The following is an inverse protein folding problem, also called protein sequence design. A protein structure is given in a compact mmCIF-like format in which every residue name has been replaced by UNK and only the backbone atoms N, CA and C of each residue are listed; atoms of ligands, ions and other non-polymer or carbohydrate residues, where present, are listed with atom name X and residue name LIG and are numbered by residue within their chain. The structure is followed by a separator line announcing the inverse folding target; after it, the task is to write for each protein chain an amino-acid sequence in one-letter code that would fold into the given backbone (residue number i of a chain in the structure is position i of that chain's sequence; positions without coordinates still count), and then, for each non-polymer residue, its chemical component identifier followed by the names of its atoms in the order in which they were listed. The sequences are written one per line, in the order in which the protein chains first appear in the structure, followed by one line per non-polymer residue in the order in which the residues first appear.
data_IF_111018722544
#
_entry.id   IF_111018722544
#
_cell.length_a   1.000
_cell.length_b   1.000
_cell.length_c   1.000
_cell.angle_alpha   90.00
_cell.angle_beta   90.00
_cell.angle_gamma   90.00
#
_symmetry.space_group_name_H-M   'P 1'
#
loop_
_entity.id
_entity.type
_entity.pdbx_description
1 polymer ?
#
# COMPACT_ATOMS: atom_id res chain seq x y z
N UNK A 1 14.45 -11.29 16.12
CA UNK A 1 15.24 -9.80 16.35
C UNK A 1 14.48 -9.18 15.67
N UNK A 2 14.84 -9.35 13.96
CA UNK A 2 13.70 -8.00 12.54
C UNK A 2 12.24 -8.39 13.53
N UNK A 3 11.72 -9.39 13.06
CA UNK A 3 10.36 -10.02 13.24
C UNK A 3 10.23 -9.10 14.77
N UNK A 4 10.31 -9.21 15.90
CA UNK A 4 10.24 -8.29 16.84
C UNK A 4 10.04 -6.90 17.05
N UNK A 5 11.13 -6.31 16.38
CA UNK A 5 10.90 -4.75 16.34
C UNK A 5 9.79 -4.66 15.06
N UNK A 6 9.80 -5.24 14.17
CA UNK A 6 8.75 -4.45 13.39
C UNK A 6 7.15 -5.24 14.08
N UNK A 7 6.89 -6.04 14.69
CA UNK A 7 5.51 -5.97 15.59
C UNK A 7 5.61 -4.92 16.46
N UNK A 8 6.53 -4.63 17.26
CA UNK A 8 7.14 -3.45 17.94
C UNK A 8 6.52 -2.00 17.20
N UNK A 9 6.95 -2.29 16.38
CA UNK A 9 7.16 -0.25 15.83
C UNK A 9 5.50 -0.89 15.43
N UNK A 10 4.29 -1.86 14.82
CA UNK A 10 3.50 -1.99 14.13
C UNK A 10 2.19 -1.55 15.28
N UNK A 11 2.21 -2.32 16.59
CA UNK A 11 1.69 -2.53 17.93
C UNK A 11 2.27 -0.22 18.37
N UNK A 12 3.09 0.13 18.42
CA UNK A 12 3.30 1.42 18.28
C UNK A 12 2.66 2.49 17.86
N UNK A 13 2.57 1.79 16.28
CA UNK A 13 1.55 2.58 15.54
C UNK A 13 0.29 2.48 15.34
N UNK A 14 -0.31 1.52 16.15
CA UNK A 14 -1.28 0.98 16.35
C UNK A 14 -2.41 1.79 17.53
N UNK A 15 -1.15 2.20 18.51
CA UNK A 15 -1.50 2.68 19.72
C UNK A 15 -1.23 4.40 19.57
N UNK A 16 -1.09 4.52 18.39
CA UNK A 16 -1.16 6.32 18.12
C UNK A 16 0.14 6.72 18.96
N UNK A 17 0.94 6.18 19.33
CA UNK A 17 2.51 6.59 19.65
C UNK A 17 3.28 7.78 19.37
N UNK A 18 2.75 9.26 19.95
CA UNK A 18 2.92 10.63 19.62
C UNK A 18 3.99 10.55 18.85
N UNK A 19 5.22 10.55 19.82
CA UNK A 19 6.87 9.89 19.34
C UNK A 19 7.54 8.72 19.00
N UNK A 20 7.84 7.89 18.12
CA UNK A 20 8.36 6.74 18.07
C UNK A 20 10.00 7.27 18.40
N UNK A 21 10.73 6.64 19.29
CA UNK A 21 12.09 6.57 18.99
C UNK A 21 12.58 5.22 19.57
N UNK A 22 14.10 5.06 18.50
CA UNK A 22 14.60 3.80 19.14
C UNK A 22 14.79 3.38 20.74
N UNK A 23 14.68 4.11 21.59
CA UNK A 23 14.59 3.62 22.97
C UNK A 23 13.08 2.85 23.05
N UNK A 24 12.08 3.52 22.85
CA UNK A 24 11.05 2.89 23.01
C UNK A 24 10.39 1.71 22.56
N UNK A 25 11.69 1.68 20.92
CA UNK A 25 10.71 0.77 20.30
C UNK A 25 11.99 -0.66 20.67
N UNK A 26 13.15 -0.29 21.18
CA UNK A 26 14.38 -1.18 21.51
C UNK A 26 13.43 -1.94 23.18
N UNK A 27 12.80 -1.25 23.77
CA UNK A 27 11.83 -1.66 24.96
C UNK A 27 11.17 -2.38 24.38
N UNK A 28 10.17 -2.03 23.60
CA UNK A 28 8.84 -2.87 23.44
C UNK A 28 9.21 -4.23 22.72
N UNK A 29 10.16 -4.20 22.08
CA UNK A 29 10.99 -5.35 21.20
C UNK A 29 12.01 -6.07 21.89
N UNK A 30 12.51 -6.09 23.03
CA UNK A 30 13.07 -6.92 23.90
C UNK A 30 14.45 -6.74 23.25
N UNK A 31 14.95 -5.75 22.82
CA UNK A 31 16.04 -5.84 22.06
C UNK A 31 17.32 -4.64 22.49
N UNK A 32 18.14 -4.63 22.19
CA UNK A 32 19.23 -3.79 22.78
C UNK A 32 19.09 -2.58 21.46
N UNK A 33 19.12 -1.08 22.24
CA UNK A 33 18.74 0.08 21.12
C UNK A 33 20.00 0.23 20.61
N UNK A 34 20.93 -0.08 20.69
CA UNK A 34 22.71 -0.29 20.14
C UNK A 34 21.98 -0.71 18.44
N UNK A 35 21.44 -1.89 18.55
CA UNK A 35 20.82 -2.91 17.50
C UNK A 35 19.82 -2.05 16.28
N UNK A 36 19.40 -1.04 16.89
CA UNK A 36 18.49 -0.23 15.88
C UNK A 36 19.55 0.99 15.52
N UNK A 37 20.53 1.23 16.16
CA UNK A 37 21.33 2.14 15.95
C UNK A 37 22.25 2.33 14.81
N UNK A 38 22.40 0.93 15.17
CA UNK A 38 23.66 0.09 13.54
C UNK A 38 22.99 -0.13 12.70
N UNK A 39 21.10 -0.13 12.29
CA UNK A 39 20.81 -0.75 11.05
C UNK A 39 20.04 0.42 10.39
N UNK A 40 19.51 1.43 11.39
CA UNK A 40 18.53 2.97 10.88
C UNK A 40 19.43 3.51 11.21
N UNK A 41 19.96 4.85 10.29
CA UNK A 41 20.13 6.03 10.38
C UNK A 41 19.06 6.67 11.13
N UNK A 42 17.50 6.87 11.39
CA UNK A 42 16.86 7.53 12.10
C UNK A 42 15.34 6.62 12.12
N UNK A 43 14.51 6.72 13.31
CA UNK A 43 13.21 6.05 13.65
C UNK A 43 12.37 6.16 12.41
N UNK A 44 12.66 7.24 11.43
CA UNK A 44 11.55 7.25 10.16
C UNK A 44 11.75 6.01 8.72
N UNK A 45 13.08 6.17 8.52
CA UNK A 45 13.43 5.06 8.40
C UNK A 45 13.20 3.47 8.55
N UNK A 46 12.79 3.49 9.90
CA UNK A 46 12.86 1.86 10.14
C UNK A 46 11.13 2.14 10.24
N UNK A 47 10.63 3.15 10.30
CA UNK A 47 8.80 2.97 10.03
C UNK A 47 8.65 2.72 8.76
N UNK A 48 9.38 3.55 7.55
CA UNK A 48 9.13 3.12 6.54
C UNK A 48 9.44 1.84 6.09
N UNK A 49 10.51 1.17 6.86
CA UNK A 49 10.57 -0.04 6.15
C UNK A 49 9.68 -1.15 7.04
N UNK A 50 9.08 -1.15 8.11
CA UNK A 50 8.05 -1.87 8.59
C UNK A 50 6.66 -1.62 7.71
N UNK A 51 6.73 -0.31 7.57
CA UNK A 51 5.18 0.13 6.59
C UNK A 51 5.19 -0.84 5.37
N UNK A 52 5.98 -0.40 4.43
CA UNK A 52 6.50 -1.22 3.13
C UNK A 52 6.24 -2.65 3.61
N UNK A 53 7.04 -3.05 4.59
CA UNK A 53 6.78 -5.03 4.63
C UNK A 53 5.77 -5.21 5.12
N UNK A 54 4.39 -4.26 5.42
CA UNK A 54 3.08 -4.78 6.36
C UNK A 54 2.08 -4.19 5.16
N UNK A 55 2.52 -3.83 4.47
CA UNK A 55 1.56 -3.17 2.85
C UNK A 55 2.13 -4.36 2.08
N UNK A 56 3.23 -4.84 1.94
CA UNK A 56 3.73 -5.97 0.50
C UNK A 56 3.39 -7.63 1.28
N UNK A 57 3.10 -7.82 2.78
CA UNK A 57 3.25 -8.86 3.24
C UNK A 57 2.76 -10.01 2.77
N UNK A 58 1.09 -9.57 2.23
CA UNK A 58 0.37 -10.68 1.26
C UNK A 58 0.27 -10.37 -0.40
N UNK A 59 1.02 -11.20 -0.71
CA UNK A 59 0.45 -11.61 -2.09
C UNK A 59 -1.07 -11.53 -2.38
N UNK A 60 -2.16 -10.95 -2.51
CA UNK A 60 -2.93 -10.65 -3.37
C UNK A 60 -3.03 -11.43 -4.67
N UNK A 61 -3.73 -12.88 -4.93
CA UNK A 61 -3.68 -13.08 -6.32
C UNK A 61 -4.46 -12.31 -7.02
N UNK A 62 -3.92 -12.02 -7.94
CA UNK A 62 -4.58 -11.22 -9.35
C UNK A 62 -5.59 -11.51 -9.71
N UNK A 63 -6.92 -10.77 -9.40
CA UNK A 63 -8.04 -11.56 -9.63
C UNK A 63 -8.22 -11.93 -11.26
N UNK A 64 -8.98 -12.99 -11.87
CA UNK A 64 -9.44 -13.78 -13.05
C UNK A 64 -10.87 -13.82 -12.90
N UNK A 65 -11.62 -12.94 -13.37
CA UNK A 65 -12.91 -13.08 -13.72
C UNK A 65 -13.41 -13.33 -15.20
N UNK A 66 -12.35 -13.18 -16.11
CA UNK A 66 -12.29 -13.04 -17.43
C UNK A 66 -12.97 -11.90 -18.39
N UNK A 67 -12.67 -10.98 -18.10
CA UNK A 67 -13.10 -8.86 -18.33
C UNK A 67 -12.14 -8.57 -17.56
N UNK A 68 -11.49 -7.45 -18.53
CA UNK A 68 -10.47 -6.51 -17.35
C UNK A 68 -11.45 -5.45 -16.65
N UNK A 69 -12.90 -5.13 -17.17
CA UNK A 69 -13.65 -4.72 -15.79
C UNK A 69 -13.70 -5.33 -14.16
N UNK A 70 -14.33 -6.62 -14.71
CA UNK A 70 -14.12 -7.31 -13.52
C UNK A 70 -12.65 -7.64 -12.43
N UNK A 71 -11.55 -7.85 -13.24
CA UNK A 71 -10.65 -7.75 -12.51
C UNK A 71 -10.24 -6.80 -11.84
N UNK A 72 -10.07 -5.38 -12.63
CA UNK A 72 -9.91 -4.30 -12.15
C UNK A 72 -10.99 -4.02 -10.89
N UNK A 73 -12.05 -4.74 -10.66
CA UNK A 73 -13.42 -4.12 -9.95
C UNK A 73 -12.87 -4.47 -9.27
N UNK A 74 -12.59 -6.00 -9.10
CA UNK A 74 -12.30 -7.06 -7.82
C UNK A 74 -11.08 -6.88 -7.31
N UNK A 75 -10.08 -6.23 -7.99
CA UNK A 75 -8.91 -5.78 -7.41
C UNK A 75 -9.23 -4.64 -6.71
N UNK A 76 -10.06 -3.40 -7.44
CA UNK A 76 -10.03 -2.08 -6.44
C UNK A 76 -11.11 -2.48 -5.28
N UNK A 77 -11.46 -3.05 -4.83
CA UNK A 77 -12.92 -3.76 -3.93
C UNK A 77 -11.90 -4.05 -3.10
N UNK A 78 -10.89 -5.12 -3.40
CA UNK A 78 -10.10 -6.06 -2.66
C UNK A 78 -9.10 -4.75 -1.76
N UNK A 79 -8.56 -3.78 -2.49
CA UNK A 79 -7.45 -2.85 -1.78
C UNK A 79 -8.30 -1.62 -0.84
N UNK A 80 -9.55 -1.51 -1.48
CA UNK A 80 -9.91 -0.65 -0.95
C UNK A 80 -10.44 -0.82 0.46
N UNK A 81 -10.94 -2.34 0.71
CA UNK A 81 -11.06 -2.84 1.70
C UNK A 81 -9.76 -3.33 2.74
N UNK A 82 -8.98 -3.68 1.81
CA UNK A 82 -7.35 -4.19 2.65
C UNK A 82 -6.88 -2.88 3.42
N UNK A 83 -7.07 -1.65 2.39
CA UNK A 83 -6.12 -0.35 3.03
C UNK A 83 -7.05 0.62 3.86
N UNK A 84 -8.19 0.43 3.81
CA UNK A 84 -9.26 1.04 5.11
C UNK A 84 -8.95 -0.14 6.42
N UNK A 85 -8.52 -1.35 6.70
CA UNK A 85 -8.49 -1.74 7.41
C UNK A 85 -7.99 -0.68 9.23
N UNK A 86 -7.84 -0.63 10.09
CA UNK A 86 -7.25 -0.17 11.29
C UNK A 86 -5.94 0.02 11.14
N UNK A 87 -5.38 -1.31 10.83
CA UNK A 87 -3.78 -1.00 10.78
C UNK A 87 -3.08 -0.76 9.68
N UNK A 88 -3.79 -1.52 8.50
CA UNK A 88 -3.34 -0.76 7.07
C UNK A 88 -3.85 0.71 6.81
N UNK A 89 -4.38 1.59 7.36
CA UNK A 89 -4.43 2.60 7.40
C UNK A 89 -3.55 3.72 7.74
N UNK A 90 -2.91 2.98 9.17
CA UNK A 90 -2.01 3.73 9.79
C UNK A 90 -0.52 2.99 9.32
N UNK A 91 -0.32 2.09 8.99
CA UNK A 91 0.76 2.08 8.25
C UNK A 91 1.03 2.96 6.49
N UNK A 92 0.16 3.46 5.61
CA UNK A 92 0.29 4.23 4.91
C UNK A 92 0.03 5.52 5.49
N UNK A 93 -0.52 5.93 6.20
CA UNK A 93 0.03 7.10 6.88
C UNK A 93 1.03 7.32 7.19
N UNK A 94 1.66 6.48 8.12
CA UNK A 94 3.51 6.15 8.40
C UNK A 94 4.29 6.54 8.01
N UNK A 95 4.01 5.46 6.58
CA UNK A 95 5.06 5.66 5.24
C UNK A 95 4.58 6.98 4.50
N UNK A 96 3.72 7.49 4.50
CA UNK A 96 3.82 8.75 3.90
C UNK A 96 3.76 9.73 4.48
N UNK A 97 3.89 10.26 6.17
CA UNK A 97 4.07 10.66 6.85
C UNK A 97 6.48 10.84 7.28
N UNK A 98 6.52 9.56 6.92
CA UNK A 98 7.95 9.32 6.63
C UNK A 98 9.20 10.00 5.70
N UNK A 99 8.00 9.75 4.24
CA UNK A 99 8.81 10.34 3.36
C UNK A 99 8.63 11.47 3.22
N UNK A 100 9.61 12.39 3.30
CA UNK A 100 10.53 14.08 3.37
C UNK A 100 10.60 14.63 1.45
N UNK A 101 11.43 13.28 1.48
CA UNK A 101 12.13 13.52 -0.33
C UNK A 101 11.41 13.11 -0.99
N UNK A 102 11.73 13.62 -2.65
CA UNK A 102 10.86 12.87 -3.65
C UNK A 102 11.53 11.13 -3.67
N UNK A 103 11.00 10.54 -3.69
CA UNK A 103 11.80 9.00 -3.83
C UNK A 103 11.69 8.63 -5.28
N UNK A 104 12.50 7.79 -5.52
CA UNK A 104 12.26 7.25 -6.82
C UNK A 104 11.77 6.11 -7.40
N UNK A 105 11.29 5.41 -6.43
CA UNK A 105 10.70 3.76 -6.32
C UNK A 105 9.85 3.60 -4.90
N UNK A 106 9.39 3.15 -4.95
CA UNK A 106 8.27 2.62 -3.63
C UNK A 106 7.60 1.47 -4.12
N UNK A 107 7.87 0.05 -3.19
CA UNK A 107 7.65 -1.22 -3.29
C UNK A 107 6.07 -1.56 -3.77
N UNK A 108 5.38 -0.39 -2.88
CA UNK A 108 4.13 -0.88 -2.92
C UNK A 108 3.77 -0.48 -3.78
N UNK A 109 4.02 0.58 -4.56
CA UNK A 109 3.27 0.95 -6.26
C UNK A 109 3.96 0.01 -7.10
N UNK A 110 5.09 -0.40 -7.23
CA UNK A 110 5.65 -1.69 -7.93
C UNK A 110 4.80 -2.54 -7.59
N UNK A 111 4.84 -2.86 -6.37
CA UNK A 111 3.75 -4.21 -6.84
C UNK A 111 2.77 -4.01 -7.18
N UNK A 112 2.15 -2.86 -6.64
CA UNK A 112 0.27 -2.85 -7.95
C UNK A 112 0.65 -2.49 -8.97
N UNK A 113 1.59 -1.99 -9.50
CA UNK A 113 1.87 -1.74 -11.39
C UNK A 113 2.07 -3.30 -11.83
N UNK A 114 3.32 -4.18 -10.70
CA UNK A 114 3.03 -5.77 -11.73
C UNK A 114 1.91 -6.16 -11.77
N UNK A 115 0.80 -6.37 -10.74
CA UNK A 115 -0.59 -6.59 -10.58
C UNK A 115 -1.59 -5.98 -11.54
N UNK A 116 -1.16 -4.76 -11.94
CA UNK A 116 -2.26 -3.69 -12.94
C UNK A 116 -1.62 -4.60 -14.00
N UNK A 117 -0.72 -4.42 -14.55
CA UNK A 117 0.39 -4.90 -15.76
C UNK A 117 0.17 -6.63 -16.21
N UNK A 118 -0.30 -7.10 -14.84
CA UNK A 118 -0.95 -8.70 -15.61
C UNK A 118 -2.11 -8.72 -15.68
N UNK A 119 -2.95 -8.23 -15.06
CA UNK A 119 -4.41 -7.81 -15.70
C UNK A 119 -4.47 -7.12 -17.00
N UNK A 120 -4.08 -6.23 -17.35
CA UNK A 120 -4.09 -5.69 -18.43
C UNK A 120 -3.31 -6.46 -19.59
N UNK A 121 -2.01 -7.28 -19.71
CA UNK A 121 -1.71 -8.38 -20.26
C UNK A 121 -2.78 -9.61 -20.65
N UNK A 122 -3.56 -9.88 -19.52
CA UNK A 122 -4.68 -11.00 -19.74
C UNK A 122 -5.71 -10.74 -20.80
N UNK A 123 -6.05 -9.06 -20.42
CA UNK A 123 -6.95 -8.47 -21.50
C UNK A 123 -6.88 -8.54 -22.40
N UNK A 124 -5.23 -8.31 -22.95
CA UNK A 124 -4.74 -8.05 -24.60
C UNK A 124 -5.11 -9.18 -25.04
N UNK A 125 -4.38 -10.58 -24.43
CA UNK A 125 -4.63 -11.70 -25.02
C UNK A 125 -6.25 -12.22 -25.39
N UNK A 126 -7.21 -11.15 -24.44
CA UNK A 126 -8.36 -11.64 -25.13
C UNK A 126 -9.17 -10.92 -25.97
N UNK A 127 -8.19 -10.20 -26.48
CA UNK A 127 -8.46 -9.05 -27.58
C UNK A 127 -9.29 -7.48 -27.09
N UNK A 128 -8.87 -7.70 -25.55
CA UNK A 128 -9.88 -6.27 -25.24
C UNK A 128 -8.87 -5.32 -25.56
N UNK A 129 -9.70 -3.95 -25.43
CA UNK A 129 -9.00 -2.70 -25.44
C UNK A 129 -8.93 -2.46 -23.46
N UNK A 130 -7.34 -2.02 -24.21
CA UNK A 130 -6.72 -1.46 -22.31
C UNK A 130 -6.48 -0.12 -22.12
N UNK A 131 -6.50 0.57 -20.88
CA UNK A 131 -6.24 1.73 -20.74
C UNK A 131 -4.59 1.30 -20.15
N UNK A 132 -3.67 2.35 -20.27
CA UNK A 132 -1.85 2.09 -19.36
C UNK A 132 -2.14 1.48 -18.23
N UNK A 133 -1.14 0.89 -17.64
CA UNK A 133 -0.43 0.63 -16.58
C UNK A 133 -0.80 2.29 -15.66
N UNK A 134 -0.13 3.37 -16.50
CA UNK A 134 -0.02 4.02 -15.98
C UNK A 134 -1.81 5.23 -15.44
N UNK A 135 -2.33 4.97 -16.22
CA UNK A 135 -4.06 5.33 -16.24
C UNK A 135 -4.56 4.40 -15.04
N UNK A 136 -4.14 2.55 -15.00
CA UNK A 136 -5.11 2.22 -13.96
C UNK A 136 -4.86 3.05 -12.64
N UNK A 137 -2.95 3.51 -12.35
CA UNK A 137 -2.75 3.57 -11.00
C UNK A 137 -2.76 4.73 -10.80
N UNK A 138 -2.52 5.82 -11.65
CA UNK A 138 -3.36 7.21 -11.64
C UNK A 138 -4.85 7.46 -11.71
N UNK A 139 -5.39 7.07 -12.49
CA UNK A 139 -6.95 7.06 -11.68
C UNK A 139 -7.81 5.70 -10.64
N UNK A 140 -7.29 4.85 -10.49
CA UNK A 140 -7.66 3.98 -9.58
C UNK A 140 -7.23 3.80 -7.93
N UNK A 141 -5.62 3.56 -8.55
CA UNK A 141 -5.01 3.47 -6.76
C UNK A 141 -4.66 4.44 -6.42
N UNK A 142 -4.26 5.63 -7.31
CA UNK A 142 -4.26 6.65 -6.30
C UNK A 142 -4.85 7.66 -5.56
N UNK A 143 -6.11 8.25 -6.58
CA UNK A 143 -7.27 8.45 -6.17
C UNK A 143 -7.84 7.73 -4.54
N UNK A 144 -7.63 6.18 -4.36
CA UNK A 144 -7.72 5.65 -2.91
C UNK A 144 -6.98 5.87 -2.06
N UNK A 145 -5.74 5.43 -2.38
CA UNK A 145 -4.52 5.92 -1.64
C UNK A 145 -4.56 7.32 -0.91
N UNK A 146 -4.80 8.08 -1.60
CA UNK A 146 -5.19 9.62 -1.39
C UNK A 146 -6.34 9.75 -0.41
N UNK A 147 -7.68 8.99 -0.86
CA UNK A 147 -8.39 9.30 0.17
C UNK A 147 -8.05 8.75 1.65
N UNK A 148 -7.18 7.60 1.53
CA UNK A 148 -7.02 6.99 2.78
C UNK A 148 -5.88 7.92 3.74
N UNK A 149 -5.07 8.24 3.20
CA UNK A 149 -4.08 8.91 3.57
C UNK A 149 -4.56 10.81 4.16
N UNK A 150 -5.65 11.03 3.83
CA UNK A 150 -6.48 11.87 3.80
C UNK A 150 -7.16 12.22 4.96
N UNK A 151 -7.89 10.87 5.63
CA UNK A 151 -8.82 10.11 6.13
C UNK A 151 -10.23 10.74 5.16
N UNK A 152 -10.51 10.81 4.23
CA UNK A 152 -11.41 10.79 3.43
C UNK A 152 -12.21 9.08 3.04
N UNK A 153 -13.41 9.52 3.36
CA UNK A 153 -14.23 8.20 2.97
C UNK A 153 -13.83 7.22 2.01
N UNK A 154 -13.87 5.56 2.07
CA UNK A 154 -13.61 5.32 0.76
C UNK A 154 -14.02 3.46 0.94
N UNK A 155 -15.62 3.83 -0.29
CA UNK A 155 -16.25 2.72 -0.26
C UNK A 155 -16.19 2.05 -1.73
N UNK A 156 -16.84 1.00 -1.48
CA UNK A 156 -17.48 0.09 -2.98
C UNK A 156 -17.76 0.49 -3.96
N UNK A 157 -18.54 1.68 -3.83
CA UNK A 157 -19.12 2.59 -4.84
C UNK A 157 -17.96 3.28 -5.51
N UNK A 158 -17.54 3.74 -4.76
CA UNK A 158 -16.13 4.38 -4.97
C UNK A 158 -15.06 4.06 -5.69
N UNK A 159 -14.86 2.87 -5.34
CA UNK A 159 -14.16 1.75 -5.97
C UNK A 159 -14.23 1.94 -7.54
N UNK A 160 -16.09 1.20 -7.61
CA UNK A 160 -16.31 0.50 -9.03
C UNK A 160 -16.53 2.04 -9.29
N UNK A 161 -16.68 3.20 -9.46
CA UNK A 161 -16.64 4.12 -10.38
C UNK A 161 -15.39 4.54 -10.70
N UNK A 162 -14.53 4.44 -10.24
CA UNK A 162 -12.67 5.01 -10.47
C UNK A 162 -12.26 3.81 -11.26
N UNK A 163 -13.14 2.48 -11.54
CA UNK A 163 -12.70 1.44 -12.37
C UNK A 163 -13.26 1.91 -13.68
N UNK A 164 -14.98 1.92 -13.99
CA UNK A 164 -15.98 2.72 -14.48
C UNK A 164 -14.89 4.08 -15.17
N UNK A 165 -14.21 4.48 -14.65
CA UNK A 165 -13.67 5.54 -15.44
C UNK A 165 -12.71 5.46 -16.14
N UNK A 166 -11.62 4.73 -15.51
CA UNK A 166 -10.61 4.15 -16.44
C UNK A 166 -10.82 3.74 -17.50
N UNK A 167 -12.01 2.71 -17.36
CA UNK A 167 -12.22 1.97 -18.82
C UNK A 167 -12.72 2.92 -19.84
N UNK A 168 -13.31 4.00 -19.89
CA UNK A 168 -14.08 4.89 -20.27
C UNK A 168 -12.33 5.52 -21.15
N UNK A 169 -11.10 5.60 -20.91
CA UNK A 169 -9.88 5.73 -21.56
C UNK A 169 -9.52 4.31 -22.42
N UNK A 170 -9.44 3.24 -22.31
CA UNK A 170 -9.32 1.98 -23.05
C UNK A 170 -9.56 2.37 -24.29
N UNK A 171 -8.42 2.04 -25.42
CA UNK A 171 -8.04 1.89 -26.77
C UNK A 171 -8.31 1.00 -27.09
#
# INVERSE_FOLDING_TARGET
MLGSIYAAVGELVVEGAGKLSFPIIAERAGVNPTTLYRRWDDVTALLEEVAIAALTRDGEAVPDTGSLEGDLSAWASIIAADITRVQRTRYLRAMAAARVDIVSTCPVMETRRGQATEMLRRARERGEKTPTVDQVLDHVISPLYHHVVFALPVDDDYAHRLVHDVMAMAR
#
